data_IF_278408448969
#
_entry.id   IF_278408448969
#
_cell.length_a   1.000
_cell.length_b   1.000
_cell.length_c   1.000
_cell.angle_alpha   90.00
_cell.angle_beta   90.00
_cell.angle_gamma   90.00
#
_symmetry.space_group_name_H-M   'P 1'
#
loop_
_entity.id
_entity.type
_entity.pdbx_description
1 polymer ?
#
# COMPACT_ATOMS: atom_id res chain seq x y z
N UNK A 1 24.67 65.01 -25.19
CA UNK A 1 24.42 64.05 -23.56
C UNK A 1 22.96 63.83 -23.96
N UNK A 2 22.06 62.70 -23.43
CA UNK A 2 20.75 62.62 -23.12
C UNK A 2 20.66 63.49 -22.20
N UNK A 3 19.45 64.16 -21.41
CA UNK A 3 18.71 64.89 -20.46
C UNK A 3 18.68 64.39 -19.30
N UNK A 4 18.31 62.44 -19.91
CA UNK A 4 17.95 61.47 -18.96
C UNK A 4 19.20 60.69 -19.12
N UNK A 5 19.03 59.55 -18.18
CA UNK A 5 19.27 57.95 -18.23
C UNK A 5 18.39 57.12 -19.15
N UNK A 6 18.84 56.29 -19.63
CA UNK A 6 18.57 55.36 -20.89
C UNK A 6 17.70 53.98 -20.47
N UNK A 7 17.73 53.92 -19.55
CA UNK A 7 16.98 52.43 -18.89
C UNK A 7 15.32 53.18 -18.39
N UNK A 8 15.05 54.02 -17.23
CA UNK A 8 14.00 54.58 -16.36
C UNK A 8 14.35 56.01 -16.84
N UNK A 9 14.58 57.19 -17.34
CA UNK A 9 14.60 57.90 -17.98
C UNK A 9 14.94 58.92 -16.64
N UNK A 10 15.24 58.82 -15.82
CA UNK A 10 15.50 59.75 -15.20
C UNK A 10 16.68 60.89 -15.02
N UNK A 11 16.34 62.45 -14.90
CA UNK A 11 16.78 63.45 -15.14
C UNK A 11 17.41 63.89 -14.42
N UNK A 12 18.78 63.94 -15.74
CA UNK A 12 20.18 64.26 -15.11
C UNK A 12 20.26 66.23 -14.85
N UNK A 13 20.65 66.59 -13.98
CA UNK A 13 21.33 67.67 -13.46
C UNK A 13 21.81 68.21 -14.46
N UNK A 14 21.72 69.53 -15.19
CA UNK A 14 22.35 70.13 -16.08
C UNK A 14 23.99 70.83 -15.71
N UNK A 15 24.57 71.46 -17.01
CA UNK A 15 26.15 71.60 -16.33
C UNK A 15 25.64 73.06 -15.72
N UNK A 16 27.12 73.12 -15.35
CA UNK A 16 27.09 75.14 -14.65
C UNK A 16 26.82 75.16 -13.13
N UNK A 17 26.75 73.63 -12.55
CA UNK A 17 25.99 73.76 -11.24
C UNK A 17 27.63 73.45 -10.11
N UNK A 18 28.81 74.23 -10.23
CA UNK A 18 29.56 73.78 -9.33
C UNK A 18 30.31 72.53 -9.76
N UNK A 19 30.26 72.05 -10.65
CA UNK A 19 30.53 70.94 -11.03
C UNK A 19 29.72 69.85 -10.31
N UNK A 20 28.51 69.77 -9.08
CA UNK A 20 27.84 68.87 -8.61
C UNK A 20 27.52 67.97 -9.36
N UNK A 21 26.90 68.19 -11.24
CA UNK A 21 26.32 67.48 -12.02
C UNK A 21 27.09 66.35 -12.51
N UNK A 22 28.30 66.55 -12.09
CA UNK A 22 29.10 65.14 -12.25
C UNK A 22 28.96 64.05 -11.70
N UNK A 23 29.20 64.56 -10.54
CA UNK A 23 29.31 63.09 -9.36
C UNK A 23 27.85 62.61 -8.92
N UNK A 24 26.56 63.61 -9.02
CA UNK A 24 25.46 63.01 -8.69
C UNK A 24 24.65 62.71 -10.24
N UNK A 25 24.98 62.87 -11.26
CA UNK A 25 24.36 62.11 -12.87
C UNK A 25 25.09 60.78 -12.59
N UNK A 26 26.56 60.38 -12.24
CA UNK A 26 27.45 59.00 -12.51
C UNK A 26 26.74 58.51 -11.16
N UNK A 27 25.99 58.43 -9.68
CA UNK A 27 25.39 58.31 -9.32
C UNK A 27 24.45 57.64 -10.09
N UNK A 28 23.40 58.75 -10.76
CA UNK A 28 21.96 58.13 -11.27
C UNK A 28 22.21 57.58 -12.54
N UNK A 29 22.80 57.55 -13.13
CA UNK A 29 23.50 56.27 -14.13
C UNK A 29 23.97 55.12 -13.85
N UNK A 30 24.47 54.77 -12.45
CA UNK A 30 24.79 53.48 -11.52
C UNK A 30 23.64 53.54 -11.02
N UNK A 31 22.65 54.45 -10.69
CA UNK A 31 21.06 53.79 -10.37
C UNK A 31 20.69 52.75 -11.36
N UNK A 32 20.18 53.72 -12.27
CA UNK A 32 20.02 53.66 -13.81
C UNK A 32 19.73 52.06 -13.97
N UNK A 33 21.49 51.20 -13.82
CA UNK A 33 21.84 50.55 -14.56
C UNK A 33 21.36 49.22 -13.42
N UNK A 34 21.25 49.28 -11.94
CA UNK A 34 20.68 48.17 -11.11
C UNK A 34 19.71 48.23 -10.82
N UNK A 35 18.87 49.41 -10.66
CA UNK A 35 17.36 49.19 -10.28
C UNK A 35 16.38 48.74 -11.32
N UNK A 36 15.92 47.62 -11.00
CA UNK A 36 14.89 46.72 -11.87
C UNK A 36 15.78 46.42 -12.92
N UNK A 37 16.89 45.82 -12.22
CA UNK A 37 18.42 45.07 -13.16
C UNK A 37 17.70 44.24 -14.25
N UNK A 38 17.98 44.30 -14.93
CA UNK A 38 17.72 43.05 -16.38
C UNK A 38 19.19 43.58 -16.94
N UNK A 39 19.09 42.33 -17.59
CA UNK A 39 20.29 41.73 -18.09
C UNK A 39 19.90 41.12 -19.41
N UNK A 40 21.02 41.24 -20.28
CA UNK A 40 20.98 40.65 -21.84
C UNK A 40 21.18 38.89 -21.61
N UNK A 41 22.02 38.63 -20.64
CA UNK A 41 22.56 37.60 -20.55
C UNK A 41 23.12 37.31 -19.13
N UNK A 42 23.48 36.29 -18.47
CA UNK A 42 24.02 36.49 -17.05
C UNK A 42 25.19 34.92 -18.13
N UNK A 43 26.72 35.27 -17.62
CA UNK A 43 27.97 34.58 -17.93
C UNK A 43 28.65 34.52 -19.36
N UNK A 44 28.16 35.69 -20.35
CA UNK A 44 28.43 36.19 -21.11
C UNK A 44 29.92 36.47 -20.89
N UNK A 45 31.00 35.66 -21.69
CA UNK A 45 32.52 36.24 -21.77
C UNK A 45 33.29 37.23 -22.89
N UNK A 46 32.11 37.20 -24.01
CA UNK A 46 32.42 38.48 -24.89
C UNK A 46 31.92 39.54 -25.09
N UNK A 47 31.79 40.84 -25.21
CA UNK A 47 31.47 41.71 -25.27
C UNK A 47 30.35 42.02 -26.52
N UNK A 48 29.17 42.39 -26.74
CA UNK A 48 28.68 42.30 -28.25
C UNK A 48 29.24 43.80 -28.82
N UNK A 49 29.66 43.23 -29.90
CA UNK A 49 30.07 44.06 -30.65
C UNK A 49 29.47 45.51 -30.70
N UNK A 50 28.27 46.16 -30.81
CA UNK A 50 27.07 46.80 -30.60
C UNK A 50 26.64 47.08 -29.82
N UNK A 51 27.07 47.38 -28.58
CA UNK A 51 25.76 47.61 -27.35
C UNK A 51 24.73 48.45 -27.70
N UNK A 52 24.00 48.45 -27.38
CA UNK A 52 22.80 49.74 -26.99
C UNK A 52 23.44 50.49 -26.10
N UNK A 53 22.78 51.62 -25.92
CA UNK A 53 22.71 52.30 -24.64
C UNK A 53 21.60 51.62 -23.30
N UNK A 54 22.34 51.79 -22.28
CA UNK A 54 21.35 51.14 -21.09
C UNK A 54 21.67 49.57 -21.16
N UNK A 55 22.17 48.94 -22.36
CA UNK A 55 22.79 47.40 -22.21
C UNK A 55 23.44 46.85 -20.92
N UNK A 56 22.74 45.90 -20.37
CA UNK A 56 23.81 45.18 -19.33
C UNK A 56 24.13 43.91 -19.33
N UNK A 57 25.00 43.05 -18.68
CA UNK A 57 25.23 41.76 -18.71
C UNK A 57 25.86 41.56 -17.74
N UNK A 58 25.77 40.65 -17.54
CA UNK A 58 26.71 39.87 -16.25
C UNK A 58 27.82 39.16 -16.98
N UNK A 59 29.20 39.44 -16.60
CA UNK A 59 30.26 38.79 -17.73
C UNK A 59 30.37 37.59 -16.31
N UNK A 60 30.94 37.02 -17.47
CA UNK A 60 30.99 35.81 -17.10
C UNK A 60 33.15 35.50 -16.43
N UNK A 61 33.02 33.97 -16.27
CA UNK A 61 34.58 33.56 -15.69
C UNK A 61 35.26 33.79 -16.85
N UNK A 62 36.58 34.69 -17.30
CA UNK A 62 37.53 34.25 -18.27
C UNK A 62 36.69 35.11 -19.35
N UNK A 63 36.18 36.35 -18.95
CA UNK A 63 35.94 37.44 -20.25
C UNK A 63 36.76 38.28 -20.73
N UNK A 64 36.81 38.15 -22.17
CA UNK A 64 37.91 38.39 -22.80
C UNK A 64 37.65 40.45 -23.40
N UNK A 65 38.40 40.65 -23.98
CA UNK A 65 38.48 42.30 -24.57
C UNK A 65 38.28 42.81 -23.72
N UNK A 66 37.31 44.16 -23.95
CA UNK A 66 36.69 45.30 -22.73
C UNK A 66 36.23 44.41 -21.37
N UNK A 67 36.06 43.07 -21.19
CA UNK A 67 35.15 42.84 -20.19
C UNK A 67 36.18 42.23 -19.62
N UNK A 68 37.59 42.15 -19.94
CA UNK A 68 38.86 41.83 -18.78
C UNK A 68 39.23 41.80 -17.56
N UNK A 69 38.62 40.62 -16.62
CA UNK A 69 39.44 41.15 -15.33
C UNK A 69 38.05 41.83 -14.99
N UNK A 70 36.80 41.58 -15.17
CA UNK A 70 35.86 42.12 -14.72
C UNK A 70 34.37 40.73 -14.01
N UNK A 71 35.25 39.63 -14.33
CA UNK A 71 34.37 39.02 -14.11
C UNK A 71 33.11 38.30 -13.17
N UNK A 72 32.22 38.01 -13.09
CA UNK A 72 31.13 38.17 -11.98
C UNK A 72 30.37 39.55 -12.08
N UNK A 73 31.11 40.72 -12.64
CA UNK A 73 30.56 42.10 -12.34
C UNK A 73 29.43 42.64 -13.56
N UNK A 74 28.09 43.00 -12.91
CA UNK A 74 27.52 43.99 -14.05
C UNK A 74 28.23 44.78 -14.77
N UNK A 75 28.28 44.53 -16.25
CA UNK A 75 28.93 45.31 -17.17
C UNK A 75 27.44 46.30 -17.78
N UNK A 76 27.63 47.61 -17.32
CA UNK A 76 26.23 48.59 -18.41
C UNK A 76 27.14 49.00 -19.13
N UNK A 77 26.59 49.35 -20.60
CA UNK A 77 26.86 50.30 -21.26
C UNK A 77 26.14 52.00 -21.02
N UNK A 78 27.03 52.72 -21.19
CA UNK A 78 26.49 54.06 -21.31
C UNK A 78 26.78 54.98 -22.48
N UNK A 79 26.80 54.07 -23.59
CA UNK A 79 27.19 54.71 -24.81
C UNK A 79 28.25 54.80 -25.14
N UNK A 80 29.19 54.92 -24.26
CA UNK A 80 30.72 55.17 -24.81
C UNK A 80 31.57 54.23 -24.24
N UNK A 81 31.21 53.67 -22.88
CA UNK A 81 31.98 52.87 -22.50
C UNK A 81 30.85 51.56 -21.53
N UNK A 82 31.93 50.57 -20.69
CA UNK A 82 31.59 49.61 -20.07
C UNK A 82 31.61 49.95 -18.63
N UNK A 83 30.37 50.54 -17.90
CA UNK A 83 30.98 50.44 -16.13
C UNK A 83 30.36 49.55 -15.64
N UNK A 84 31.18 48.52 -14.92
CA UNK A 84 31.34 47.57 -14.24
C UNK A 84 31.11 47.54 -12.78
N UNK A 85 30.14 46.72 -11.99
CA UNK A 85 28.95 47.20 -11.10
C UNK A 85 29.30 45.85 -10.61
N UNK A 86 30.20 45.44 -8.98
CA UNK A 86 29.95 44.45 -8.78
C UNK A 86 28.82 44.20 -8.01
N UNK A 87 28.17 43.26 -8.27
CA UNK A 87 27.02 42.96 -7.26
C UNK A 87 27.37 42.33 -5.60
N UNK A 88 26.14 42.62 -5.25
CA UNK A 88 26.12 42.56 -3.64
C UNK A 88 25.39 41.21 -3.22
N UNK A 89 25.60 40.42 -2.62
CA UNK A 89 24.64 39.39 -2.05
C UNK A 89 23.30 40.04 -2.10
N UNK A 90 22.28 39.42 -2.72
CA UNK A 90 20.56 39.82 -2.43
C UNK A 90 20.10 40.15 -3.60
N UNK A 91 21.20 40.89 -4.79
CA UNK A 91 20.76 41.61 -5.60
C UNK A 91 19.78 40.71 -6.54
N UNK A 92 18.94 41.08 -7.20
CA UNK A 92 18.40 40.46 -8.28
C UNK A 92 18.27 41.32 -9.50
N UNK A 93 18.55 40.30 -10.29
CA UNK A 93 18.50 40.48 -12.13
C UNK A 93 17.32 39.63 -13.21
N UNK A 94 16.57 40.24 -13.73
CA UNK A 94 15.88 39.49 -15.11
C UNK A 94 16.93 39.07 -15.91
N UNK A 95 17.67 37.66 -16.12
CA UNK A 95 18.14 37.15 -17.16
C UNK A 95 17.51 36.90 -18.56
N UNK A 96 17.78 38.22 -19.47
CA UNK A 96 17.01 37.99 -20.83
C UNK A 96 16.41 37.00 -21.70
N UNK A 97 18.18 36.37 -21.39
CA UNK A 97 18.22 35.04 -22.53
C UNK A 97 17.14 34.12 -21.40
N UNK A 98 17.46 33.62 -20.30
CA UNK A 98 17.34 32.62 -20.07
C UNK A 98 15.52 32.69 -19.61
N UNK A 99 14.98 33.76 -19.57
CA UNK A 99 13.63 34.21 -19.25
C UNK A 99 13.47 34.08 -17.44
N UNK A 100 14.36 34.30 -16.62
CA UNK A 100 14.70 33.98 -15.35
C UNK A 100 15.03 34.77 -14.11
N UNK A 101 14.47 35.04 -12.71
CA UNK A 101 14.62 36.12 -12.50
C UNK A 101 15.76 35.19 -11.88
N UNK A 102 17.32 35.82 -11.41
CA UNK A 102 18.51 35.58 -10.42
C UNK A 102 18.78 36.02 -9.93
N UNK A 103 19.20 35.36 -8.55
CA UNK A 103 20.10 36.16 -6.88
C UNK A 103 20.93 35.86 -7.19
N UNK A 104 22.08 37.16 -6.97
CA UNK A 104 23.41 36.92 -6.52
C UNK A 104 24.02 36.53 -5.00
N UNK A 105 24.39 35.19 -4.71
CA UNK A 105 24.63 34.80 -3.23
C UNK A 105 25.78 35.45 -2.67
N UNK A 106 26.54 36.03 -3.64
CA UNK A 106 28.32 36.52 -3.27
C UNK A 106 29.02 35.61 -3.92
N UNK A 107 28.70 34.69 -4.36
CA UNK A 107 29.29 33.84 -5.50
C UNK A 107 28.82 33.60 -7.14
N UNK A 108 27.56 32.95 -6.93
CA UNK A 108 26.95 32.86 -8.19
C UNK A 108 25.69 33.37 -8.51
N UNK A 109 25.09 33.88 -9.65
CA UNK A 109 23.91 33.88 -9.94
C UNK A 109 22.97 32.54 -9.79
N UNK A 110 22.23 32.54 -9.22
CA UNK A 110 20.94 31.22 -9.01
C UNK A 110 19.87 32.02 -9.11
N UNK A 111 19.10 30.62 -9.24
CA UNK A 111 17.48 31.04 -9.13
C UNK A 111 16.97 31.25 -7.75
N UNK A 112 16.25 31.62 -7.64
CA UNK A 112 15.40 31.56 -6.73
C UNK A 112 14.33 30.55 -5.52
N UNK A 113 14.97 30.16 -4.89
CA UNK A 113 14.75 29.36 -4.01
C UNK A 113 12.80 29.25 -3.95
N UNK A 114 11.90 28.09 -4.52
CA UNK A 114 10.75 28.16 -3.65
C UNK A 114 10.67 28.43 -2.69
N UNK A 115 9.76 29.05 -1.75
CA UNK A 115 9.37 27.91 -0.41
C UNK A 115 8.35 26.95 -0.74
N UNK A 116 8.95 25.54 -0.92
CA UNK A 116 8.10 24.69 -0.54
C UNK A 116 7.65 23.71 0.43
N UNK A 117 7.97 24.73 1.44
CA UNK A 117 7.96 24.71 3.12
C UNK A 117 6.31 23.36 3.47
N UNK A 118 5.18 24.72 3.03
CA UNK A 118 4.25 24.48 2.75
C UNK A 118 3.39 24.98 1.54
N UNK A 119 3.44 24.37 0.22
CA UNK A 119 2.58 24.21 -0.86
C UNK A 119 1.49 23.98 -0.39
N UNK A 120 0.60 24.63 -0.70
CA UNK A 120 -1.12 24.68 -0.83
C UNK A 120 -1.55 23.25 -1.47
N UNK A 121 -0.91 23.40 -2.92
CA UNK A 121 -1.12 21.98 -4.02
C UNK A 121 0.41 22.12 -5.00
N UNK A 122 0.58 20.29 -5.31
CA UNK A 122 1.60 20.23 -5.96
C UNK A 122 1.18 19.59 -7.23
N UNK A 123 1.05 19.53 -8.25
CA UNK A 123 0.98 18.72 -9.33
C UNK A 123 2.12 18.51 -10.00
N UNK A 124 2.56 17.31 -10.48
CA UNK A 124 3.51 16.42 -10.92
C UNK A 124 2.59 16.09 -12.78
N UNK A 125 3.10 16.61 -13.98
CA UNK A 125 2.64 16.68 -15.21
C UNK A 125 0.99 16.49 -14.91
N UNK A 126 0.55 16.89 -14.13
CA UNK A 126 -1.10 16.94 -14.03
C UNK A 126 -1.53 18.23 -13.34
N UNK A 127 -2.56 19.32 -13.00
CA UNK A 127 -2.75 20.09 -12.41
C UNK A 127 -3.31 19.18 -11.05
N UNK A 128 -2.95 19.95 -10.09
CA UNK A 128 -3.67 19.48 -8.67
C UNK A 128 -4.90 20.80 -8.17
N UNK A 129 -5.96 20.31 -7.46
CA UNK A 129 -6.95 20.57 -7.37
C UNK A 129 -7.57 20.76 -5.95
N UNK A 130 -8.65 21.17 -5.40
CA UNK A 130 -8.94 21.18 -3.74
C UNK A 130 -9.36 19.81 -3.08
N UNK A 131 -9.44 19.19 -4.24
CA UNK A 131 -9.42 17.67 -3.53
C UNK A 131 -8.00 17.05 -3.65
N UNK A 132 -7.44 17.09 -4.76
CA UNK A 132 -6.27 16.07 -5.01
C UNK A 132 -5.30 17.36 -4.92
N UNK A 133 -4.88 17.46 -3.33
CA UNK A 133 -3.82 18.62 -3.24
C UNK A 133 -2.05 17.77 -3.61
N UNK A 134 -2.13 16.98 -3.92
CA UNK A 134 -0.83 16.09 -4.58
C UNK A 134 -1.60 15.42 -5.57
N UNK A 135 -1.57 15.73 -6.99
CA UNK A 135 -1.32 15.16 -8.09
C UNK A 135 -0.83 14.98 -8.67
N UNK A 136 -0.27 13.38 -9.28
CA UNK A 136 0.58 13.13 -10.16
C UNK A 136 0.51 11.99 -11.26
N UNK A 137 0.19 12.47 -12.33
CA UNK A 137 0.16 12.31 -13.63
C UNK A 137 1.26 11.59 -14.49
N UNK A 138 1.93 9.77 -14.03
CA UNK A 138 3.13 9.47 -14.34
C UNK A 138 3.00 7.93 -14.39
N UNK A 139 4.35 7.38 -14.89
CA UNK A 139 4.02 5.90 -14.98
C UNK A 139 4.04 5.28 -13.48
N UNK A 140 5.09 6.15 -12.45
CA UNK A 140 4.62 5.42 -11.85
C UNK A 140 5.44 6.60 -10.58
N UNK A 141 5.53 6.22 -8.77
CA UNK A 141 5.38 7.08 -7.94
C UNK A 141 5.99 6.12 -6.88
N UNK A 142 7.52 6.82 -6.93
CA UNK A 142 8.25 6.07 -5.77
C UNK A 142 8.83 6.96 -4.43
N UNK A 143 7.93 6.16 -3.62
CA UNK A 143 8.20 6.88 -2.22
C UNK A 143 9.09 5.84 -1.15
N UNK A 144 10.50 6.23 -0.99
CA UNK A 144 11.16 6.08 -0.92
C UNK A 144 12.15 6.01 0.67
N UNK A 145 12.59 5.41 1.57
CA UNK A 145 13.27 5.77 2.75
C UNK A 145 14.36 6.16 2.75
N UNK A 146 15.10 6.90 3.66
CA UNK A 146 16.08 7.51 4.29
C UNK A 146 17.32 6.62 4.41
N UNK A 147 17.37 5.55 4.87
CA UNK A 147 18.11 4.23 5.57
C UNK A 147 17.44 3.21 6.23
N UNK A 148 16.39 3.55 6.67
CA UNK A 148 15.74 2.89 7.66
C UNK A 148 14.03 2.43 7.17
N UNK A 149 13.09 2.61 7.88
CA UNK A 149 12.03 2.87 7.25
C UNK A 149 11.30 3.90 6.34
N UNK A 150 10.07 3.69 6.04
CA UNK A 150 9.33 4.71 5.30
C UNK A 150 7.82 4.21 5.48
N UNK A 151 7.46 5.68 6.25
CA UNK A 151 5.48 5.24 6.42
C UNK A 151 4.77 6.18 5.77
N UNK A 152 3.44 5.87 5.29
CA UNK A 152 2.41 6.60 5.11
C UNK A 152 1.52 6.51 5.59
N UNK A 153 0.96 8.02 5.95
CA UNK A 153 0.07 7.96 7.21
C UNK A 153 -1.30 8.85 6.55
N UNK A 154 -1.98 8.29 6.60
CA UNK A 154 -3.43 8.28 6.05
C UNK A 154 -4.51 8.37 7.32
N UNK A 155 -5.02 9.01 7.51
CA UNK A 155 -5.69 9.70 9.13
C UNK A 155 -7.26 10.32 8.37
N UNK A 156 -8.82 9.91 9.03
CA UNK A 156 -9.88 10.16 8.97
C UNK A 156 -10.33 10.74 10.14
N UNK A 157 -11.48 11.60 9.78
CA UNK A 157 -11.72 12.15 11.41
C UNK A 157 -12.59 11.59 12.07
N UNK A 158 -13.71 11.01 11.99
CA UNK A 158 -14.60 9.61 12.44
C UNK A 158 -14.55 8.73 11.66
N UNK A 159 -15.21 7.57 13.25
CA UNK A 159 -15.08 6.15 12.30
C UNK A 159 -16.23 6.39 11.12
N UNK A 160 -16.92 7.00 10.88
CA UNK A 160 -17.69 6.47 9.69
C UNK A 160 -16.95 6.99 8.32
N UNK A 161 -16.00 8.07 8.45
CA UNK A 161 -15.07 8.28 7.55
C UNK A 161 -14.49 6.99 6.47
N UNK A 162 -13.47 7.76 5.84
CA UNK A 162 -13.05 6.74 4.41
C UNK A 162 -11.33 6.94 4.65
N UNK A 163 -10.60 6.45 5.06
CA UNK A 163 -8.83 6.91 4.82
C UNK A 163 -8.39 5.29 4.48
N UNK A 164 -8.20 5.28 3.06
CA UNK A 164 -7.87 4.05 2.02
C UNK A 164 -6.84 4.56 0.76
N UNK A 165 -6.58 3.57 0.20
CA UNK A 165 -6.16 3.65 -1.47
C UNK A 165 -7.53 3.16 -2.04
N UNK A 166 -7.58 3.78 -3.28
CA UNK A 166 -8.58 3.59 -4.30
C UNK A 166 -7.58 3.30 -5.65
N UNK A 167 -8.44 1.77 -5.84
CA UNK A 167 -7.83 1.65 -7.37
C UNK A 167 -8.63 1.96 -8.23
N UNK A 168 -8.50 2.33 -9.30
CA UNK A 168 -9.58 2.93 -10.19
C UNK A 168 -8.90 2.60 -11.82
N UNK A 169 -10.06 2.37 -12.62
CA UNK A 169 -10.13 2.21 -14.14
C UNK A 169 -11.19 3.28 -14.69
N UNK A 170 -10.24 3.94 -15.92
CA UNK A 170 -11.43 5.27 -16.55
C UNK A 170 -12.39 5.96 -15.56
N UNK A 171 -11.44 6.40 -14.50
CA UNK A 171 -12.03 7.75 -12.93
C UNK A 171 -12.99 6.50 -12.36
N UNK A 172 -13.63 5.15 -12.68
CA UNK A 172 -14.58 4.57 -12.01
C UNK A 172 -13.45 3.23 -11.42
N UNK A 173 -14.21 3.61 -9.63
CA UNK A 173 -13.30 2.85 -8.30
C UNK A 173 -13.81 1.37 -8.90
N UNK A 174 -12.48 0.25 -9.02
CA UNK A 174 -12.91 -0.96 -8.83
C UNK A 174 -12.67 -1.81 -7.21
N UNK A 175 -11.66 -1.17 -6.68
CA UNK A 175 -10.94 -1.76 -5.28
C UNK A 175 -11.06 -0.99 -4.65
N UNK A 176 -10.96 -1.52 -3.32
CA UNK A 176 -10.17 -0.10 -2.10
C UNK A 176 -10.16 -0.68 -0.83
N UNK A 177 -8.91 -0.54 -0.39
CA UNK A 177 -8.01 -0.88 0.88
C UNK A 177 -8.24 -0.09 2.13
N UNK A 178 -8.32 -0.44 3.50
CA UNK A 178 -7.99 0.99 4.37
C UNK A 178 -9.25 0.87 4.98
N UNK A 179 -9.62 2.05 5.58
CA UNK A 179 -10.03 2.30 6.92
C UNK A 179 -11.52 2.78 6.06
N UNK A 180 -12.26 1.99 5.53
CA UNK A 180 -13.25 2.33 4.60
C UNK A 180 -14.82 2.21 5.16
N UNK A 181 -14.80 3.43 5.72
CA UNK A 181 -16.65 3.56 6.60
C UNK A 181 -16.68 2.77 8.09
N UNK A 182 -15.64 2.53 8.46
CA UNK A 182 -14.87 1.87 9.76
C UNK A 182 -13.82 2.11 10.32
N UNK A 183 -13.56 1.58 11.69
CA UNK A 183 -12.26 1.60 11.94
C UNK A 183 -11.53 0.16 11.84
N UNK A 184 -12.29 -0.86 11.77
CA UNK A 184 -11.47 -2.07 11.19
C UNK A 184 -10.53 -1.96 9.53
N UNK A 185 -10.08 -2.57 9.25
CA UNK A 185 -9.57 -2.51 8.07
C UNK A 185 -10.27 -3.60 6.95
N UNK A 186 -10.30 -2.64 5.90
CA UNK A 186 -11.36 -3.76 5.08
C UNK A 186 -10.87 -3.83 3.58
N UNK A 187 -10.83 -4.56 2.56
CA UNK A 187 -10.77 -4.71 0.89
C UNK A 187 -12.08 -4.96 0.94
N UNK A 188 -12.37 -3.84 -0.33
CA UNK A 188 -14.15 -3.46 -0.61
C UNK A 188 -13.51 -4.14 -2.39
N UNK A 189 -14.29 -4.12 -3.04
CA UNK A 189 -14.42 -4.55 -4.79
C UNK A 189 -15.82 -4.00 -5.29
N UNK A 190 -15.98 -3.29 -6.77
CA UNK A 190 -17.07 -2.67 -6.85
C UNK A 190 -17.28 -2.93 -8.88
N UNK A 191 -18.13 -3.59 -9.29
CA UNK A 191 -17.96 -3.67 -10.50
C UNK A 191 -18.44 -2.70 -11.30
N UNK A 192 -18.97 -1.87 -10.76
CA UNK A 192 -19.19 -0.60 -11.43
C UNK A 192 -18.92 1.24 -10.88
N UNK A 193 -18.35 1.16 -9.85
CA UNK A 193 -17.84 1.88 -9.38
C UNK A 193 -18.51 2.44 -7.87
N UNK A 194 -19.98 2.23 -7.77
CA UNK A 194 -20.91 2.72 -6.97
C UNK A 194 -21.29 1.79 -6.02
N UNK A 195 -21.68 0.31 -6.44
CA UNK A 195 -21.80 -0.57 -5.62
C UNK A 195 -20.52 -1.14 -4.94
N UNK A 196 -20.68 -1.06 -3.43
CA UNK A 196 -19.27 -1.77 -2.84
C UNK A 196 -19.51 -2.96 -2.12
N UNK A 197 -19.09 -3.89 -2.78
CA UNK A 197 -18.77 -5.46 -1.61
C UNK A 197 -17.72 -5.47 -1.07
N UNK A 198 -17.80 -5.73 0.46
CA UNK A 198 -16.62 -6.13 1.45
C UNK A 198 -16.21 -7.44 0.87
N UNK A 199 -14.99 -7.39 0.70
CA UNK A 199 -14.63 -8.86 0.37
C UNK A 199 -13.57 -9.60 1.47
N UNK A 200 -12.97 -8.54 2.83
CA UNK A 200 -12.55 -9.26 3.40
C UNK A 200 -12.50 -7.81 4.25
N UNK A 201 -12.34 -7.92 5.34
CA UNK A 201 -12.42 -7.32 7.08
C UNK A 201 -11.34 -8.21 8.37
N UNK A 202 -10.65 -7.61 8.43
CA UNK A 202 -9.97 -7.94 9.82
C UNK A 202 -10.86 -6.48 11.13
N UNK A 203 -11.13 -7.08 12.14
CA UNK A 203 -11.83 -6.51 13.14
C UNK A 203 -10.65 -5.69 14.01
N UNK A 204 -11.15 -4.46 14.23
CA UNK A 204 -10.36 -3.90 14.82
C UNK A 204 -9.59 -4.20 16.45
N UNK A 205 -10.78 -5.02 16.77
CA UNK A 205 -10.49 -5.18 18.46
C UNK A 205 -9.66 -6.55 18.92
N UNK A 206 -10.29 -7.91 18.27
CA UNK A 206 -10.16 -8.73 17.72
C UNK A 206 -8.85 -9.74 16.95
N UNK A 207 -8.52 -9.04 15.78
CA UNK A 207 -7.87 -9.24 14.53
C UNK A 207 -8.66 -10.48 14.38
N UNK A 208 -10.04 -10.99 13.98
CA UNK A 208 -10.48 -11.28 13.31
C UNK A 208 -10.78 -11.01 11.89
N UNK A 209 -10.36 -12.02 10.86
CA UNK A 209 -10.39 -12.39 9.68
C UNK A 209 -11.98 -12.85 8.67
N UNK A 210 -12.71 -11.75 8.24
CA UNK A 210 -14.13 -11.92 7.77
C UNK A 210 -13.22 -12.13 6.30
N UNK A 211 -13.95 -13.19 5.32
CA UNK A 211 -13.58 -13.08 3.61
C UNK A 211 -14.91 -13.38 3.13
N UNK A 212 -15.69 -12.98 2.13
CA UNK A 212 -16.73 -12.82 1.51
C UNK A 212 -17.80 -11.74 1.83
N UNK A 213 -18.94 -11.43 1.21
CA UNK A 213 -19.81 -10.11 1.04
C UNK A 213 -20.60 -10.39 2.71
N UNK A 214 -20.45 -11.24 3.08
CA UNK A 214 -21.21 -11.48 3.85
C UNK A 214 -20.39 -11.42 5.45
N UNK A 215 -19.29 -11.26 5.53
CA UNK A 215 -17.74 -10.80 6.61
C UNK A 215 -18.54 -10.01 7.47
N UNK A 216 -19.90 -10.00 8.35
CA UNK A 216 -20.36 -9.52 9.58
C UNK A 216 -19.01 -9.83 10.65
N UNK A 217 -19.43 -9.20 12.00
CA UNK A 217 -18.29 -9.43 13.49
C UNK A 217 -18.20 -10.65 13.98
N UNK A 218 -19.15 -11.38 13.69
CA UNK A 218 -19.62 -12.84 13.78
C UNK A 218 -19.47 -14.22 13.30
N UNK A 219 -18.84 -14.00 12.27
CA UNK A 219 -18.06 -15.20 10.93
C UNK A 219 -16.81 -14.95 11.39
N UNK A 220 -16.18 -15.77 11.68
CA UNK A 220 -14.27 -15.69 11.68
C UNK A 220 -14.03 -16.77 10.87
N UNK A 221 -13.50 -16.62 10.15
CA UNK A 221 -12.63 -17.80 9.19
C UNK A 221 -10.93 -17.67 9.79
N UNK A 222 -10.46 -18.34 11.10
CA UNK A 222 -9.57 -18.17 11.11
C UNK A 222 -8.65 -19.90 10.63
N UNK A 223 -7.43 -19.62 9.93
CA UNK A 223 -6.56 -20.27 9.54
C UNK A 223 -5.19 -20.04 10.81
N UNK A 224 -5.80 -20.85 12.10
CA UNK A 224 -4.36 -20.91 12.90
C UNK A 224 -3.26 -21.57 12.77
N UNK A 225 -2.34 -21.21 12.56
CA UNK A 225 -1.23 -22.56 12.47
C UNK A 225 -0.39 -21.99 14.02
N UNK A 226 -0.70 -22.49 15.24
CA UNK A 226 0.09 -22.66 16.13
C UNK A 226 1.37 -23.13 15.43
N UNK A 227 2.54 -23.33 15.49
CA UNK A 227 3.77 -23.67 14.52
C UNK A 227 3.84 -25.25 14.96
N UNK A 228 2.59 -26.17 15.24
CA UNK A 228 2.46 -27.47 15.42
C UNK A 228 1.09 -28.00 14.47
N UNK A 229 0.31 -27.56 14.54
CA UNK A 229 -0.64 -27.86 13.64
C UNK A 229 -1.86 -26.57 13.25
N UNK A 230 -1.44 -26.80 11.77
CA UNK A 230 -2.09 -26.08 10.72
C UNK A 230 -3.80 -26.31 10.90
N UNK A 231 -4.65 -25.89 11.28
CA UNK A 231 -6.06 -25.85 11.46
C UNK A 231 -7.23 -24.96 10.99
N UNK A 232 -7.99 -25.24 9.73
CA UNK A 232 -8.95 -24.56 9.45
C UNK A 232 -10.01 -24.37 10.64
N UNK A 233 -9.88 -23.31 11.46
CA UNK A 233 -10.78 -23.23 12.75
C UNK A 233 -12.07 -22.66 12.44
N UNK A 234 -13.35 -23.34 11.81
CA UNK A 234 -14.47 -22.84 11.79
C UNK A 234 -14.81 -22.39 13.18
N UNK A 235 -14.99 -21.56 13.38
CA UNK A 235 -15.56 -20.79 15.09
C UNK A 235 -16.67 -19.93 15.19
N UNK A 236 -18.14 -20.37 15.54
CA UNK A 236 -19.14 -19.66 15.90
C UNK A 236 -19.20 -18.81 17.15
N UNK A 237 -18.80 -17.71 17.28
CA UNK A 237 -18.86 -16.90 18.93
C UNK A 237 -20.23 -16.75 19.42
N UNK A 238 -21.51 -16.43 18.50
CA UNK A 238 -22.67 -16.29 19.12
C UNK A 238 -23.94 -17.17 18.24
N UNK A 239 -25.15 -16.88 19.26
CA UNK A 239 -26.11 -17.77 18.57
C UNK A 239 -26.18 -19.35 18.20
N UNK A 240 -27.53 -20.10 18.38
CA UNK A 240 -27.25 -21.20 18.14
C UNK A 240 -26.99 -22.22 17.18
N UNK A 241 -26.13 -21.86 16.33
CA UNK A 241 -26.00 -22.06 14.81
C UNK A 241 -24.80 -23.10 14.96
N UNK A 242 -23.93 -23.07 15.94
CA UNK A 242 -22.66 -24.07 15.72
C UNK A 242 -21.48 -23.65 15.18
N UNK A 243 -20.36 -24.33 14.78
CA UNK A 243 -19.42 -24.08 13.84
C UNK A 243 -19.10 -24.99 13.16
N UNK A 244 -18.74 -25.22 11.97
CA UNK A 244 -18.57 -26.39 10.56
C UNK A 244 -17.84 -25.94 9.40
N UNK A 245 -17.03 -27.04 9.07
CA UNK A 245 -16.41 -26.88 7.53
C UNK A 245 -17.45 -27.49 6.76
N UNK A 246 -17.35 -27.04 5.50
CA UNK A 246 -18.60 -27.44 4.37
C UNK A 246 -17.45 -27.39 3.01
N UNK A 247 -18.05 -27.73 2.11
CA UNK A 247 -16.84 -28.48 0.61
C UNK A 247 -18.08 -28.59 0.03
N UNK A 248 -18.28 -27.44 -1.40
CA UNK A 248 -19.30 -27.52 -2.27
C UNK A 248 -18.50 -27.72 -3.78
N UNK A 249 -18.71 -28.73 -4.30
CA UNK A 249 -19.02 -28.50 -5.97
C UNK A 249 -20.08 -28.14 -6.91
N UNK A 250 -20.10 -27.04 -7.44
CA UNK A 250 -20.98 -26.62 -7.79
C UNK A 250 -21.17 -27.34 -9.37
N UNK A 251 -20.00 -27.87 -9.75
CA UNK A 251 -20.33 -28.79 -10.90
C UNK A 251 -20.60 -29.89 -11.19
N UNK A 252 -21.13 -30.73 -9.99
CA UNK A 252 -21.36 -31.63 -9.55
C UNK A 252 -22.70 -31.69 -9.10
N UNK A 253 -22.95 -30.45 -8.20
CA UNK A 253 -23.73 -30.30 -6.98
C UNK A 253 -23.63 -30.73 -6.04
N UNK A 254 -22.13 -31.30 -5.14
CA UNK A 254 -21.44 -32.26 -3.72
C UNK A 254 -21.32 -30.88 -2.88
N UNK A 255 -22.37 -31.18 -2.23
CA UNK A 255 -22.08 -30.21 -0.58
C UNK A 255 -22.04 -31.22 0.85
N UNK A 256 -20.93 -30.76 1.30
CA UNK A 256 -20.45 -31.80 2.46
C UNK A 256 -20.28 -30.94 3.72
N UNK A 257 -20.79 -31.32 4.85
CA UNK A 257 -20.52 -30.35 6.11
C UNK A 257 -20.24 -31.04 7.03
N UNK A 258 -19.35 -30.83 8.14
CA UNK A 258 -18.85 -31.56 9.21
C UNK A 258 -18.85 -30.26 10.55
N UNK A 259 -19.66 -30.38 11.37
CA UNK A 259 -20.43 -29.70 12.37
C UNK A 259 -20.63 -30.23 14.18
N UNK A 260 -19.54 -29.27 14.79
CA UNK A 260 -20.17 -29.51 16.14
C UNK A 260 -21.26 -28.54 17.11
N UNK A 261 -22.14 -29.06 17.92
CA UNK A 261 -22.76 -28.41 18.74
C UNK A 261 -22.76 -29.38 20.25
N UNK A 262 -22.59 -28.41 21.04
CA UNK A 262 -23.18 -28.76 22.75
C UNK A 262 -22.74 -29.77 23.57
N UNK A 263 -22.43 -30.74 23.01
CA UNK A 263 -22.25 -31.78 23.76
C UNK A 263 -21.18 -33.27 23.62
N UNK A 264 -20.08 -33.07 22.45
CA UNK A 264 -19.17 -34.24 22.48
C UNK A 264 -19.13 -35.36 21.48
N UNK A 265 -20.54 -36.02 21.16
CA UNK A 265 -20.70 -36.53 20.11
C UNK A 265 -19.39 -36.87 19.26
N UNK A 266 -18.78 -37.28 18.31
CA UNK A 266 -18.43 -37.33 17.04
C UNK A 266 -19.30 -38.35 16.29
N UNK A 267 -19.69 -38.31 15.11
CA UNK A 267 -20.52 -39.19 14.21
C UNK A 267 -19.77 -38.57 12.45
N UNK A 268 -19.71 -39.50 11.86
CA UNK A 268 -19.62 -39.41 10.41
C UNK A 268 -21.15 -40.13 9.57
N UNK A 269 -21.80 -39.15 9.53
CA UNK A 269 -22.69 -39.51 9.14
C UNK A 269 -23.12 -39.17 7.52
N UNK A 270 -23.52 -40.49 6.83
CA UNK A 270 -24.30 -40.13 5.75
C UNK A 270 -25.92 -39.16 6.02
N UNK A 271 -25.98 -37.92 6.18
CA UNK A 271 -27.07 -36.83 5.95
C UNK A 271 -28.09 -37.45 4.89
N UNK A 272 -28.58 -37.87 3.78
CA UNK A 272 -28.80 -38.14 3.24
C UNK A 272 -29.74 -39.71 3.55
N UNK A 273 -29.45 -40.71 3.73
CA UNK A 273 -29.56 -41.92 4.48
C UNK A 273 -30.36 -41.61 5.67
N UNK A 274 -30.15 -41.20 6.13
CA UNK A 274 -30.62 -40.30 7.91
C UNK A 274 -29.69 -41.73 8.92
N UNK A 275 -28.63 -42.00 8.62
CA UNK A 275 -27.72 -42.81 8.76
C UNK A 275 -27.01 -42.72 9.53
N UNK A 276 -26.34 -42.77 10.86
CA UNK A 276 -25.01 -42.64 11.27
C UNK A 276 -23.66 -43.84 10.78
N UNK A 277 -23.16 -43.57 9.53
CA UNK A 277 -22.35 -44.69 9.51
C UNK A 277 -20.95 -45.18 10.31
N UNK A 278 -21.10 -43.79 11.38
CA UNK A 278 -20.27 -44.01 12.27
C UNK A 278 -20.51 -42.87 13.23
N UNK A 279 -21.51 -43.36 13.97
CA UNK A 279 -21.37 -43.05 15.42
C UNK A 279 -20.88 -43.32 16.45
N UNK A 280 -20.41 -42.63 17.61
CA UNK A 280 -19.72 -42.49 18.52
C UNK A 280 -20.27 -41.87 19.55
N UNK A 281 -21.25 -42.36 20.63
CA UNK A 281 -22.48 -41.54 21.35
C UNK A 281 -21.56 -41.55 22.86
N UNK A 282 -20.92 -40.53 22.71
CA UNK A 282 -20.31 -40.23 24.37
C UNK A 282 -21.05 -40.08 25.58
N UNK A 283 -22.77 -40.34 25.82
CA UNK A 283 -23.19 -40.36 26.71
C UNK A 283 -23.77 -41.96 27.27
N UNK A 284 -24.13 -42.92 25.93
CA UNK A 284 -24.41 -44.40 25.84
C UNK A 284 -23.45 -45.38 26.34
N UNK A 285 -22.02 -44.84 25.18
CA UNK A 285 -20.85 -45.44 25.11
C UNK A 285 -21.26 -46.28 23.88
N UNK A 286 -22.30 -46.16 23.18
CA UNK A 286 -22.74 -47.33 22.03
C UNK A 286 -21.81 -46.69 20.94
N UNK A 287 -21.07 -47.50 20.11
CA UNK A 287 -20.88 -47.29 18.67
C UNK A 287 -21.97 -47.94 17.85
N UNK A 288 -22.51 -47.30 16.77
CA UNK A 288 -23.34 -47.54 15.97
C UNK A 288 -22.93 -47.57 14.29
N UNK A 289 -23.62 -48.64 13.30
CA UNK A 289 -22.68 -48.85 12.37
C UNK A 289 -23.83 -49.26 11.33
N UNK A 290 -24.25 -48.43 10.24
CA UNK A 290 -25.27 -48.49 9.09
C UNK A 290 -25.83 -49.88 8.61
N UNK A 291 -24.64 -50.29 8.18
CA UNK A 291 -24.15 -51.53 7.21
C UNK A 291 -23.61 -52.67 8.34
N UNK A 292 -23.71 -53.73 7.47
CA UNK A 292 -23.17 -55.08 8.40
C UNK A 292 -21.41 -54.73 8.40
N UNK A 293 -21.04 -54.80 9.67
CA UNK A 293 -19.84 -54.79 10.38
C UNK A 293 -19.45 -55.91 9.85
N UNK A 294 -18.23 -56.18 9.23
CA UNK A 294 -17.69 -57.01 8.31
C UNK A 294 -16.22 -57.76 9.31
N UNK A 295 -16.27 -58.16 10.36
CA UNK A 295 -15.19 -58.23 11.41
C UNK A 295 -13.78 -59.17 10.53
N UNK A 296 -12.94 -58.62 10.98
CA UNK A 296 -11.64 -59.23 10.52
C UNK A 296 -11.84 -61.02 10.24
N UNK A 297 -11.58 -61.59 9.12
CA UNK A 297 -11.91 -62.91 9.04
C UNK A 297 -10.17 -63.58 9.16
N UNK A 298 -10.63 -64.72 10.08
CA UNK A 298 -9.54 -65.86 10.16
C UNK A 298 -9.56 -67.30 9.72
N UNK A 299 -9.00 -67.89 9.47
CA UNK A 299 -8.61 -69.09 9.56
C UNK A 299 -8.46 -70.26 11.25
N UNK A 300 -9.35 -71.31 11.41
CA UNK A 300 -9.05 -72.07 12.84
C UNK A 300 -7.86 -71.93 13.54
N UNK A 301 -6.63 -72.26 12.30
CA UNK A 301 -5.09 -71.82 12.34
C UNK A 301 -4.40 -70.67 12.76
N UNK A 302 -5.24 -70.05 12.48
CA UNK A 302 -4.35 -68.65 12.41
C UNK A 302 -5.27 -67.42 13.31
N UNK A 303 -5.99 -68.11 13.71
CA UNK A 303 -6.95 -67.12 15.13
C UNK A 303 -5.77 -66.29 16.19
N UNK A 304 -5.93 -65.31 16.05
CA UNK A 304 -5.49 -64.42 17.11
C UNK A 304 -5.94 -64.86 18.63
N UNK A 305 -5.13 -64.54 19.65
CA UNK A 305 -4.75 -64.93 21.59
C UNK A 305 -6.04 -63.91 21.07
N UNK A 306 -7.26 -64.42 21.96
CA UNK A 306 -8.59 -64.30 22.72
C UNK A 306 -8.26 -63.09 23.95
N UNK A 307 -6.94 -63.77 24.97
CA UNK A 307 -6.75 -62.96 25.80
C UNK A 307 -6.47 -61.49 25.51
N UNK A 308 -5.54 -61.30 24.59
CA UNK A 308 -5.10 -59.72 24.31
C UNK A 308 -5.79 -59.20 23.60
N UNK A 309 -6.81 -59.51 22.59
CA UNK A 309 -8.01 -58.60 22.10
C UNK A 309 -9.62 -58.09 23.04
N UNK A 310 -9.11 -58.96 24.41
CA UNK A 310 -10.27 -58.75 25.36
C UNK A 310 -11.34 -59.30 25.13
N UNK A 311 -12.31 -59.82 25.82
CA UNK A 311 -13.23 -60.36 26.44
C UNK A 311 -14.69 -59.29 25.81
N UNK A 312 -15.19 -59.89 24.74
CA UNK A 312 -16.22 -59.25 23.68
C UNK A 312 -15.73 -58.81 22.28
N UNK A 313 -14.35 -58.48 22.32
CA UNK A 313 -13.82 -58.70 21.10
C UNK A 313 -14.65 -59.71 19.99
N UNK A 314 -15.03 -59.11 18.52
CA UNK A 314 -16.27 -60.11 17.38
C UNK A 314 -15.25 -60.31 16.40
N UNK A 315 -15.12 -61.61 15.96
CA UNK A 315 -14.05 -61.91 14.50
C UNK A 315 -14.96 -62.79 13.69
N UNK A 316 -14.57 -62.88 12.34
CA UNK A 316 -15.15 -64.15 11.55
C UNK A 316 -14.43 -65.23 11.30
N UNK A 317 -14.67 -66.19 11.62
CA UNK A 317 -13.70 -67.75 11.53
C UNK A 317 -14.23 -68.41 10.27
N UNK A 318 -14.06 -68.48 9.25
CA UNK A 318 -13.45 -68.89 7.59
C UNK A 318 -13.79 -70.59 7.40
N UNK A 319 -13.39 -71.45 8.52
CA UNK A 319 -13.02 -72.43 8.24
C UNK A 319 -13.51 -73.46 9.86
N UNK A 320 -14.52 -72.89 10.18
CA UNK A 320 -14.34 -73.84 11.31
C UNK A 320 -14.85 -75.08 10.91
N UNK A 321 -14.90 -76.30 12.25
CA UNK A 321 -15.50 -77.09 12.05
C UNK A 321 -17.32 -77.61 11.83
N UNK A 322 -17.49 -77.22 10.73
CA UNK A 322 -19.74 -77.30 10.58
C UNK A 322 -19.91 -76.03 9.64
N UNK A 323 -18.25 -75.08 9.11
CA UNK A 323 -18.44 -74.26 8.40
C UNK A 323 -18.13 -72.96 8.93
N UNK A 324 -18.24 -71.64 8.22
CA UNK A 324 -17.79 -70.39 8.59
C UNK A 324 -18.75 -69.64 9.33
N UNK A 325 -17.79 -69.37 10.77
CA UNK A 325 -19.34 -68.48 11.52
C UNK A 325 -18.63 -67.45 12.69
N UNK A 326 -19.31 -66.24 12.84
CA UNK A 326 -18.97 -65.41 13.77
C UNK A 326 -18.77 -65.81 15.27
N UNK A 327 -17.65 -65.52 15.83
CA UNK A 327 -17.32 -65.95 17.21
C UNK A 327 -16.31 -64.76 17.86
N UNK A 328 -16.64 -65.34 19.61
CA UNK A 328 -16.59 -64.00 20.26
C UNK A 328 -15.20 -64.25 21.21
N UNK A 329 -14.12 -63.15 21.74
CA UNK A 329 -13.79 -63.85 22.81
C UNK A 329 -14.16 -63.70 24.38
N UNK A 330 -14.17 -64.64 25.04
CA UNK A 330 -14.48 -65.01 26.64
C UNK A 330 -13.54 -64.56 27.29
N UNK A 331 -12.51 -64.01 26.94
CA UNK A 331 -11.30 -63.11 27.97
C UNK A 331 -9.76 -65.04 27.85
N UNK A 332 -10.40 -65.75 27.63
CA UNK A 332 -9.19 -67.36 27.26
C UNK A 332 -9.67 -68.39 26.20
N UNK A 333 -10.85 -68.25 25.58
CA UNK A 333 -10.93 -68.97 24.40
C UNK A 333 -11.89 -68.29 23.51
N UNK A 334 -11.47 -68.58 21.86
CA UNK A 334 -12.23 -67.63 21.04
C UNK A 334 -14.03 -69.13 20.95
N UNK A 335 -15.19 -68.48 21.22
CA UNK A 335 -16.12 -68.69 21.20
C UNK A 335 -17.04 -68.77 20.01
N UNK A 336 -17.91 -70.30 19.53
CA UNK A 336 -18.40 -69.64 18.51
C UNK A 336 -19.71 -69.03 19.09
N UNK A 337 -20.25 -67.57 18.45
CA UNK A 337 -21.09 -66.88 18.86
C UNK A 337 -22.61 -68.36 18.83
N UNK A 338 -22.76 -69.05 18.04
CA UNK A 338 -24.08 -70.28 17.97
C UNK A 338 -24.48 -70.85 19.15
N UNK A 339 -23.46 -71.38 19.72
CA UNK A 339 -23.67 -72.59 20.65
C UNK A 339 -22.75 -72.32 21.97
N UNK A 340 -21.52 -71.56 21.87
CA UNK A 340 -20.58 -71.02 22.82
C UNK A 340 -19.81 -72.18 22.69
N UNK A 341 -19.32 -73.14 22.11
CA UNK A 341 -18.45 -73.90 21.61
C UNK A 341 -16.89 -73.39 21.30
N UNK A 342 -15.85 -73.69 22.15
CA UNK A 342 -14.36 -73.66 21.57
C UNK A 342 -14.48 -73.73 20.10
N UNK A 343 -14.22 -72.81 19.08
CA UNK A 343 -13.82 -72.63 17.66
C UNK A 343 -12.41 -73.81 17.19
N UNK A 344 -12.64 -74.51 17.11
CA UNK A 344 -11.74 -75.56 16.38
C UNK A 344 -11.67 -76.14 15.14
#
# INVERSE_FOLDING_TARGET
>A
MSDTSDRLALPYLQPAQAQKHVTHNAALARLDAIVQLAVAGIGTVTPPAAPLPGEAHVVGVGAGGDWAGQDGSVAAWDGAGWDFIPPRTGWRAWDAAAQELRIWTGTAWVLPKASLADPAMLGINTGADATNRLAVAAEATLLTHAGAGHQVKVNKAAPADTASLLFQSNWSGRAEMGLAGDDSFAVKVSADGTAWSTALRIDGATGAVGIGPLAGTDATLSVAADGLSPTIQVRNVGGIGGAGFRMIDDSSGGDWKVKTTNNGSFKIRDETGGIDHVLFNGVTRCSEFAGAVQPAGFSVAALPDPAALGAGAMIFVTDETGGPVPAFSDGTDWRRTTDRAVVS
#
